data_IF_937945338685
#
_entry.id   IF_937945338685
#
_cell.length_a   1.000
_cell.length_b   1.000
_cell.length_c   1.000
_cell.angle_alpha   90.00
_cell.angle_beta   90.00
_cell.angle_gamma   90.00
#
_symmetry.space_group_name_H-M   'P 1'
#
loop_
_entity.id
_entity.type
_entity.pdbx_description
1 polymer ?
#
# COMPACT_ATOMS: atom_id res chain seq x y z
N UNK A 1 -7.65 15.59 5.24
CA UNK A 1 -7.26 14.05 5.12
C UNK A 1 -8.33 14.01 2.97
N UNK A 2 -7.12 14.00 2.13
CA UNK A 2 -7.40 13.37 0.86
C UNK A 2 -7.10 12.16 0.54
N UNK A 3 -7.94 11.07 0.54
CA UNK A 3 -7.31 9.50 1.12
C UNK A 3 -7.18 9.00 -0.27
N UNK A 4 -5.87 9.27 -0.57
CA UNK A 4 -4.98 8.39 -1.60
C UNK A 4 -5.20 7.11 -1.55
N UNK A 5 -4.85 6.70 0.08
CA UNK A 5 -4.80 5.06 0.11
C UNK A 5 -5.68 4.15 -1.12
N UNK A 6 -6.66 4.49 -1.53
CA UNK A 6 -7.64 3.55 -2.44
C UNK A 6 -6.79 3.93 -3.66
N UNK A 7 -6.69 4.74 -4.51
CA UNK A 7 -5.78 4.53 -5.63
C UNK A 7 -4.11 3.69 -5.27
N UNK A 8 -3.28 3.91 -4.48
CA UNK A 8 -2.69 3.37 -4.12
C UNK A 8 -2.79 1.60 -4.27
N UNK A 9 -3.70 1.26 -3.33
CA UNK A 9 -4.38 -0.25 -3.04
C UNK A 9 -4.83 -0.87 -4.58
N UNK A 10 -5.81 0.16 -5.03
CA UNK A 10 -6.08 -0.24 -6.11
C UNK A 10 -5.09 -0.88 -7.47
N UNK A 11 -3.74 -0.03 -7.54
CA UNK A 11 -2.58 -0.51 -8.47
C UNK A 11 -1.89 -1.60 -7.87
N UNK A 12 -2.02 -2.57 -6.37
CA UNK A 12 -1.49 -2.98 -6.20
C UNK A 12 -3.01 -4.64 -6.23
N UNK A 13 -3.41 -4.17 -6.27
CA UNK A 13 -5.28 -5.15 -6.44
C UNK A 13 -5.11 -5.31 -7.91
N UNK A 14 -4.49 -6.29 -8.48
CA UNK A 14 -4.42 -6.46 -10.06
C UNK A 14 -5.98 -7.38 -10.33
N UNK A 15 -6.04 -7.95 -9.47
CA UNK A 15 -7.23 -8.75 -10.07
C UNK A 15 -8.97 -8.38 -9.43
N UNK A 16 -8.51 -6.84 -8.78
CA UNK A 16 -10.06 -6.38 -8.05
C UNK A 16 -10.82 -7.10 -7.78
N UNK A 17 -10.03 -7.91 -6.36
CA UNK A 17 -10.59 -8.46 -5.88
C UNK A 17 -11.26 -7.85 -4.30
N UNK A 18 -10.26 -6.62 -3.85
CA UNK A 18 -10.60 -6.01 -2.81
C UNK A 18 -9.60 -6.07 -1.55
N UNK A 19 -8.81 -6.81 -2.14
CA UNK A 19 -7.69 -7.84 -1.35
C UNK A 19 -6.33 -7.66 -2.08
N UNK A 20 -5.15 -7.41 -1.54
CA UNK A 20 -3.96 -7.61 -1.83
C UNK A 20 -3.43 -8.97 -1.60
N UNK A 21 -3.09 -10.01 -2.56
CA UNK A 21 -2.62 -11.22 -1.78
C UNK A 21 -0.92 -11.36 -2.11
N UNK A 22 -0.31 -12.38 -1.25
CA UNK A 22 1.29 -12.31 -1.81
C UNK A 22 1.35 -12.22 -3.05
N UNK A 23 0.58 -12.95 -3.70
CA UNK A 23 1.24 -13.12 -5.62
C UNK A 23 1.14 -11.68 -6.30
N UNK A 24 -0.12 -10.78 -5.91
CA UNK A 24 0.09 -9.36 -5.90
C UNK A 24 0.72 -8.75 -5.57
N UNK A 25 0.97 -8.60 -4.72
CA UNK A 25 2.39 -7.92 -3.69
C UNK A 25 3.64 -8.42 -4.32
N UNK A 26 4.06 -9.46 -4.86
CA UNK A 26 5.11 -9.97 -5.58
C UNK A 26 5.26 -9.35 -7.05
N UNK A 27 4.07 -9.57 -7.56
CA UNK A 27 3.83 -8.91 -8.51
C UNK A 27 4.15 -7.40 -8.80
N UNK A 28 3.52 -6.57 -7.97
CA UNK A 28 4.20 -5.24 -7.69
C UNK A 28 5.44 -4.81 -7.44
N UNK A 29 6.03 -6.19 -6.04
CA UNK A 29 7.14 -5.82 -5.49
C UNK A 29 8.13 -6.02 -6.71
N UNK A 30 8.13 -6.53 -8.04
CA UNK A 30 9.07 -6.83 -8.78
C UNK A 30 8.75 -5.42 -9.29
N UNK A 31 8.02 -4.99 -9.45
CA UNK A 31 8.21 -3.13 -9.99
C UNK A 31 8.68 -2.14 -8.61
N UNK A 32 8.32 -2.61 -7.44
CA UNK A 32 8.73 -1.27 -6.41
C UNK A 32 9.77 -1.93 -5.55
N UNK A 33 10.54 -3.07 -5.51
CA UNK A 33 12.13 -3.54 -5.61
C UNK A 33 12.09 -4.04 -4.15
N UNK A 34 11.18 -3.22 -2.81
CA UNK A 34 11.70 -3.63 -1.38
C UNK A 34 10.36 -3.83 -0.71
N UNK A 35 8.95 -4.41 -1.34
CA UNK A 35 7.77 -4.20 -0.40
C UNK A 35 7.80 -5.30 0.54
N UNK A 36 8.60 -6.11 0.02
CA UNK A 36 7.98 -7.61 0.91
C UNK A 36 8.81 -8.08 2.37
N UNK A 37 9.63 -7.00 2.67
CA UNK A 37 9.97 -6.99 4.09
C UNK A 37 8.38 -6.34 4.85
N UNK A 38 8.24 -5.04 3.89
CA UNK A 38 6.10 -4.34 4.55
C UNK A 38 6.04 -5.03 4.52
N UNK A 39 5.28 -6.38 3.54
CA UNK A 39 4.40 -7.11 3.71
C UNK A 39 4.24 -7.79 5.47
N UNK A 40 5.22 -8.56 5.96
CA UNK A 40 5.86 -8.72 7.17
C UNK A 40 5.65 -8.30 8.23
N UNK A 41 5.59 -6.29 8.30
CA UNK A 41 5.37 -5.75 9.26
C UNK A 41 3.88 -4.64 8.77
N UNK A 42 3.19 -5.09 7.91
CA UNK A 42 2.08 -4.75 7.25
C UNK A 42 0.96 -5.69 7.64
N UNK A 43 1.34 -7.14 7.28
CA UNK A 43 0.10 -8.03 7.31
C UNK A 43 0.26 -8.22 8.95
N UNK A 44 -0.99 -7.41 9.76
CA UNK A 44 -1.08 -7.36 11.13
C UNK A 44 -1.76 -8.80 11.96
N UNK A 45 -2.85 -9.82 11.21
CA UNK A 45 -3.33 -10.74 11.27
C UNK A 45 -2.52 -11.94 11.01
N UNK A 46 -1.08 -11.97 9.77
CA UNK A 46 -0.80 -12.58 9.43
C UNK A 46 -1.37 -13.56 8.31
N UNK A 47 -2.88 -13.55 8.13
CA UNK A 47 -3.07 -14.28 7.12
C UNK A 47 -2.52 -14.19 6.19
N UNK A 48 -1.17 -13.81 5.45
CA UNK A 48 -0.81 -13.50 4.05
C UNK A 48 -1.84 -12.92 2.48
N UNK A 49 -2.27 -12.43 3.28
CA UNK A 49 -3.37 -11.11 2.48
C UNK A 49 -3.09 -9.79 3.12
N UNK A 50 -3.61 -8.63 2.30
CA UNK A 50 -3.74 -7.46 3.32
C UNK A 50 -5.17 -6.67 2.25
N UNK A 51 -5.63 -7.03 3.76
CA UNK A 51 -7.22 -6.36 3.20
C UNK A 51 -7.55 -4.56 3.13
N UNK A 52 -8.13 -4.00 2.59
CA UNK A 52 -8.17 -2.74 2.66
C UNK A 52 -7.63 -1.97 3.86
N UNK A 53 -8.62 -2.62 5.12
CA UNK A 53 -9.12 -2.27 6.51
C UNK A 53 -7.54 -2.15 6.71
N UNK A 54 -6.59 -3.37 6.61
CA UNK A 54 -5.30 -3.60 6.77
C UNK A 54 -4.71 -2.23 6.16
N UNK A 55 -4.94 -2.19 5.14
CA UNK A 55 -4.09 -1.17 4.18
C UNK A 55 -4.48 0.59 4.79
N UNK A 56 -5.59 0.85 4.76
CA UNK A 56 -6.10 1.94 5.60
C UNK A 56 -5.19 2.24 6.79
N UNK A 57 -4.96 0.81 7.79
CA UNK A 57 -4.80 1.27 9.49
C UNK A 57 -2.88 1.44 9.34
N UNK A 58 -2.45 1.17 8.28
CA UNK A 58 -0.72 0.85 8.04
C UNK A 58 -0.74 2.18 7.16
N UNK A 59 -1.58 2.78 6.32
CA UNK A 59 -1.41 4.01 6.16
C UNK A 59 -1.53 5.06 6.39
N UNK A 60 -2.63 5.19 7.30
CA UNK A 60 -2.62 6.31 8.19
C UNK A 60 -1.68 6.17 9.33
N UNK A 61 -1.05 4.70 9.71
CA UNK A 61 -0.01 5.01 10.81
C UNK A 61 1.59 5.31 10.20
N UNK A 62 1.72 5.10 8.68
CA UNK A 62 2.50 5.37 7.67
C UNK A 62 2.69 6.84 7.43
N UNK A 63 1.94 7.60 6.90
CA UNK A 63 1.60 8.74 7.36
C UNK A 63 2.09 9.58 8.60
N UNK A 64 1.03 9.21 9.28
CA UNK A 64 1.33 9.76 10.98
C UNK A 64 3.01 9.56 11.08
N UNK A 65 3.49 9.08 10.67
CA UNK A 65 5.07 8.79 11.30
C UNK A 65 5.65 9.23 10.39
N UNK A 66 5.50 9.40 8.67
CA UNK A 66 6.64 9.81 7.76
C UNK A 66 6.15 11.37 7.26
N UNK A 67 5.06 11.95 7.11
CA UNK A 67 4.45 13.11 6.98
C UNK A 67 3.21 13.84 7.35
N UNK A 68 3.56 14.98 8.26
CA UNK A 68 2.36 15.51 8.87
C UNK A 68 1.78 16.36 8.21
N UNK A 69 0.51 15.34 7.47
CA UNK A 69 -0.80 16.18 7.10
C UNK A 69 -0.76 16.85 5.43
N UNK A 70 -0.05 17.41 5.43
CA UNK A 70 0.27 18.59 4.19
C UNK A 70 1.01 17.43 2.76
N UNK A 71 1.78 16.86 2.99
CA UNK A 71 2.90 15.96 2.49
C UNK A 71 2.25 14.42 2.30
N UNK A 72 1.16 13.80 2.71
CA UNK A 72 0.75 12.53 2.85
C UNK A 72 0.40 12.60 1.53
N UNK A 73 -0.38 13.17 1.19
CA UNK A 73 -0.72 12.99 -0.43
C UNK A 73 -0.07 12.98 -1.37
N UNK A 74 1.31 14.15 -1.45
CA UNK A 74 2.18 13.89 -2.09
C UNK A 74 3.62 12.52 -2.19
N UNK A 75 3.52 12.14 -0.88
CA UNK A 75 4.00 10.69 -0.57
C UNK A 75 3.41 9.57 -1.56
N UNK A 76 1.96 9.82 -0.87
CA UNK A 76 1.00 8.68 -2.24
C UNK A 76 0.84 8.83 -3.52
N UNK A 77 0.93 9.66 -3.58
CA UNK A 77 1.05 10.26 -5.27
C UNK A 77 2.11 9.46 -5.62
N UNK A 78 3.62 10.00 -5.33
CA UNK A 78 4.82 9.51 -5.55
C UNK A 78 4.98 8.26 -5.93
N UNK A 79 4.40 7.42 -4.69
CA UNK A 79 4.50 5.55 -4.94
C UNK A 79 3.49 5.66 -6.18
N UNK A 80 2.49 5.90 -6.10
CA UNK A 80 1.47 5.35 -7.01
C UNK A 80 1.83 5.67 -8.28
N UNK A 81 2.73 6.86 -8.56
CA UNK A 81 3.35 7.10 -9.71
C UNK A 81 4.54 6.14 -10.21
N UNK A 82 5.42 5.68 -9.20
CA UNK A 82 6.07 4.28 -9.36
C UNK A 82 5.71 2.66 -9.67
N UNK A 83 4.55 3.06 -9.18
CA UNK A 83 3.83 1.71 -9.42
C UNK A 83 2.94 1.92 -11.23
N UNK A 84 3.18 2.90 -11.37
CA UNK A 84 2.53 3.16 -12.92
C UNK A 84 3.55 3.14 -13.82
N UNK A 85 4.68 3.18 -13.40
CA UNK A 85 5.96 3.11 -14.33
C UNK A 85 5.99 1.17 -14.71
#
# INVERSE_FOLDING_TARGET
MAEIWPKIFAAFDKNNDGKVDRKELEAAMSKAGRLGDCMKHSDADQDGVITKEEWKKMYDRMIEFKAPDEEAVKYGEAMLENLKK
#
